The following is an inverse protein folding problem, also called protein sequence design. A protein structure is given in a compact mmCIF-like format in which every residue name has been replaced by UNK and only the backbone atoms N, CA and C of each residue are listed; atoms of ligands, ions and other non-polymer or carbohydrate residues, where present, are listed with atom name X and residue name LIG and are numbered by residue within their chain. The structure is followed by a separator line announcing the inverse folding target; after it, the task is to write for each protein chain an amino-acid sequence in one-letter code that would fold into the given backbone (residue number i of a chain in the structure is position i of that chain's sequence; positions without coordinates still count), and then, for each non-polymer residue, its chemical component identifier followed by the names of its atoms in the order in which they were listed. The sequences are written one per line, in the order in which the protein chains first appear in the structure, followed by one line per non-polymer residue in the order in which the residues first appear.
data_IF_007814530011
#
_entry.id   IF_007814530011
#
_cell.length_a   1.000
_cell.length_b   1.000
_cell.length_c   1.000
_cell.angle_alpha   90.00
_cell.angle_beta   90.00
_cell.angle_gamma   90.00
#
_symmetry.space_group_name_H-M   'P 1'
#
loop_
_entity.id
_entity.type
_entity.pdbx_description
1 polymer ?
#
# COMPACT_ATOMS: atom_id res chain seq x y z
N UNK A 1 12.59 2.88 39.93
CA UNK A 1 11.40 3.26 39.84
C UNK A 1 11.10 2.27 38.30
N UNK A 2 10.53 1.24 38.62
CA UNK A 2 9.69 0.59 37.46
C UNK A 2 8.60 0.64 37.61
N UNK A 3 7.57 0.84 36.35
CA UNK A 3 6.21 0.45 36.21
C UNK A 3 6.05 0.36 34.90
N UNK A 4 5.26 -0.27 34.05
CA UNK A 4 5.10 -2.02 34.28
C UNK A 4 4.26 -1.91 33.24
N UNK A 5 4.91 -3.79 32.12
CA UNK A 5 4.31 -3.55 31.25
C UNK A 5 2.72 -4.31 31.07
N UNK A 6 2.27 -3.75 29.93
CA UNK A 6 0.56 -4.06 30.34
C UNK A 6 0.87 -5.46 28.98
N UNK A 7 0.65 -6.48 28.74
CA UNK A 7 0.34 -7.42 28.75
C UNK A 7 -1.06 -7.95 28.75
N UNK A 8 -1.86 -7.53 28.54
CA UNK A 8 -3.43 -8.28 28.30
C UNK A 8 -3.71 -9.70 27.56
N UNK A 9 -3.20 -10.91 28.89
CA UNK A 9 -3.14 -12.00 28.53
C UNK A 9 -5.28 -12.11 29.02
N UNK A 10 -5.77 -11.74 28.45
CA UNK A 10 -7.03 -12.55 28.11
C UNK A 10 -7.53 -13.76 28.57
N UNK A 11 -7.11 -13.71 30.24
CA UNK A 11 -8.18 -14.67 31.22
C UNK A 11 -9.07 -14.59 31.15
N UNK A 12 -10.24 -15.80 30.88
CA UNK A 12 -11.81 -15.73 31.11
C UNK A 12 -12.29 -15.68 32.57
N UNK A 13 -13.03 -14.33 32.74
CA UNK A 13 -13.74 -14.54 34.27
C UNK A 13 -14.60 -15.28 34.19
N UNK A 14 -14.51 -16.15 34.98
CA UNK A 14 -15.39 -17.24 35.41
C UNK A 14 -16.46 -16.54 36.38
N UNK A 15 -17.29 -15.95 35.94
CA UNK A 15 -18.25 -15.20 36.98
C UNK A 15 -19.38 -16.23 37.29
N UNK A 16 -18.84 -16.34 38.90
CA UNK A 16 -20.21 -17.69 39.81
C UNK A 16 -21.28 -17.33 39.77
N UNK A 17 -22.45 -16.87 38.91
CA UNK A 17 -23.58 -16.57 39.51
C UNK A 17 -24.23 -17.87 39.90
N UNK A 18 -25.01 -17.50 41.39
CA UNK A 18 -25.42 -18.00 42.25
C UNK A 18 -26.68 -18.44 41.70
N UNK A 19 -27.17 -19.89 41.24
CA UNK A 19 -29.02 -19.79 40.45
C UNK A 19 -29.72 -20.34 41.72
N UNK A 20 -30.08 -19.74 42.63
CA UNK A 20 -31.03 -20.39 43.84
C UNK A 20 -32.60 -20.57 43.39
N UNK A 21 -32.92 -21.47 43.22
CA UNK A 21 -34.44 -21.85 43.46
C UNK A 21 -34.70 -22.99 44.43
N UNK A 22 -35.74 -23.08 45.60
CA UNK A 22 -36.94 -23.78 44.75
C UNK A 22 -38.14 -22.81 45.00
N UNK A 23 -39.64 -23.53 44.59
CA UNK A 23 -40.65 -23.25 44.99
C UNK A 23 -41.33 -24.95 45.94
N UNK A 24 -41.62 -24.32 47.10
CA UNK A 24 -42.54 -25.29 47.09
C UNK A 24 -44.04 -24.32 48.76
N UNK A 25 -45.04 -23.94 48.20
CA UNK A 25 -45.30 -24.03 49.37
C UNK A 25 -46.59 -25.16 50.46
N UNK A 26 -46.18 -24.89 51.83
CA UNK A 26 -46.73 -25.51 52.42
C UNK A 26 -47.05 -24.99 53.92
N UNK A 27 -48.32 -24.77 54.71
CA UNK A 27 -48.76 -24.20 55.21
C UNK A 27 -48.44 -24.43 56.89
N UNK A 28 -48.70 -23.81 57.71
CA UNK A 28 -48.98 -23.59 59.70
C UNK A 28 -47.44 -24.45 60.33
N UNK A 29 -47.73 -23.19 61.74
CA UNK A 29 -47.28 -23.33 63.11
C UNK A 29 -46.89 -24.78 63.46
N UNK A 30 -45.97 -24.58 64.50
CA UNK A 30 -45.90 -24.56 65.74
C UNK A 30 -44.85 -24.93 66.47
N UNK A 31 -44.25 -24.39 67.59
CA UNK A 31 -43.55 -25.09 69.10
C UNK A 31 -42.60 -24.99 68.85
N UNK A 32 -41.39 -24.14 70.23
CA UNK A 32 -40.41 -24.57 70.13
C UNK A 32 -39.27 -25.33 71.04
N UNK A 33 -38.16 -24.35 70.55
CA UNK A 33 -37.28 -25.10 70.59
C UNK A 33 -36.86 -26.05 71.92
N UNK A 34 -36.05 -27.33 72.11
CA UNK A 34 -35.11 -27.31 73.25
C UNK A 34 -34.47 -28.97 72.92
N UNK A 35 -33.05 -28.84 72.35
CA UNK A 35 -32.11 -30.17 72.08
C UNK A 35 -31.44 -30.48 70.66
N UNK A 36 -30.19 -30.33 71.40
CA UNK A 36 -29.31 -31.23 70.92
C UNK A 36 -28.58 -31.15 69.70
N UNK A 37 -27.24 -30.30 69.25
CA UNK A 37 -26.29 -30.95 68.16
C UNK A 37 -26.44 -30.99 67.03
N UNK A 38 -26.69 -30.36 65.96
CA UNK A 38 -26.62 -30.24 65.01
C UNK A 38 -25.54 -30.98 64.02
N UNK A 39 -25.38 -32.22 64.32
CA UNK A 39 -24.58 -33.11 63.38
C UNK A 39 -25.28 -33.62 61.73
N UNK A 40 -25.48 -31.96 61.52
CA UNK A 40 -26.76 -31.97 60.62
C UNK A 40 -25.62 -32.07 58.60
N UNK A 41 -24.84 -31.13 59.19
CA UNK A 41 -23.48 -30.90 58.02
C UNK A 41 -23.28 -32.71 57.28
N UNK A 42 -23.22 -33.54 57.80
CA UNK A 42 -22.96 -35.21 58.14
C UNK A 42 -24.04 -35.63 56.69
N UNK A 43 -25.26 -35.55 56.86
CA UNK A 43 -26.20 -35.53 56.12
C UNK A 43 -26.08 -34.81 54.58
N UNK A 44 -25.91 -33.35 54.71
CA UNK A 44 -25.79 -32.75 53.40
C UNK A 44 -24.27 -32.18 52.62
N UNK A 45 -23.91 -33.39 51.98
CA UNK A 45 -23.12 -33.46 51.36
C UNK A 45 -22.52 -32.76 50.47
N UNK A 46 -21.52 -31.62 50.61
CA UNK A 46 -21.38 -30.47 49.35
C UNK A 46 -20.76 -31.12 48.29
N UNK A 47 -20.85 -32.05 48.24
CA UNK A 47 -19.83 -32.64 46.82
C UNK A 47 -20.81 -32.80 45.66
N UNK A 48 -20.66 -31.90 45.29
CA UNK A 48 -21.46 -32.23 43.84
C UNK A 48 -20.52 -32.91 42.60
N UNK A 49 -21.01 -34.08 42.52
CA UNK A 49 -20.72 -35.04 41.43
C UNK A 49 -21.00 -34.86 40.32
N UNK A 50 -20.84 -35.53 39.21
CA UNK A 50 -21.34 -35.17 37.55
C UNK A 50 -21.84 -33.65 36.73
N UNK A 51 -20.83 -31.97 38.07
CA UNK A 51 -21.20 -31.02 37.74
C UNK A 51 -19.82 -30.49 36.64
N UNK A 52 -19.35 -31.03 36.10
CA UNK A 52 -17.90 -30.56 35.40
C UNK A 52 -18.36 -30.66 34.13
N UNK A 53 -18.18 -29.43 33.36
CA UNK A 53 -18.37 -28.77 32.03
C UNK A 53 -18.63 -30.10 30.93
N UNK A 54 -18.55 -31.06 31.08
CA UNK A 54 -18.61 -32.59 29.84
C UNK A 54 -19.66 -33.22 30.40
N UNK A 55 -20.40 -32.44 31.54
CA UNK A 55 -21.66 -33.34 31.61
C UNK A 55 -22.73 -32.00 31.39
N UNK A 56 -22.49 -30.94 30.71
CA UNK A 56 -22.72 -30.04 30.32
C UNK A 56 -24.24 -31.14 28.84
N UNK A 57 -25.38 -30.54 28.69
CA UNK A 57 -26.18 -30.88 27.65
C UNK A 57 -25.25 -30.27 26.02
N UNK A 58 -24.65 -31.65 25.21
CA UNK A 58 -24.03 -31.88 24.16
C UNK A 58 -23.67 -30.66 23.13
N UNK A 59 -22.80 -29.99 23.57
CA UNK A 59 -21.87 -28.65 22.79
C UNK A 59 -21.91 -28.98 21.09
N UNK A 60 -22.95 -27.94 20.50
CA UNK A 60 -22.60 -28.44 18.87
C UNK A 60 -21.21 -27.77 18.62
N UNK A 61 -20.95 -28.72 17.61
CA UNK A 61 -19.35 -28.26 17.26
C UNK A 61 -19.55 -27.30 16.27
N UNK A 62 -19.25 -26.36 17.09
CA UNK A 62 -19.45 -24.98 16.06
C UNK A 62 -17.92 -24.86 15.19
N UNK A 63 -18.70 -25.18 14.03
CA UNK A 63 -17.73 -25.23 12.84
C UNK A 63 -17.63 -23.68 12.75
N UNK A 64 -16.05 -24.25 12.51
CA UNK A 64 -15.45 -22.86 12.22
C UNK A 64 -15.27 -22.35 10.95
N UNK A 65 -15.70 -21.01 10.42
CA UNK A 65 -15.18 -20.59 9.32
C UNK A 65 -14.06 -20.12 8.74
N UNK A 66 -12.52 -20.33 8.38
CA UNK A 66 -11.49 -19.67 8.60
C UNK A 66 -11.40 -18.55 7.62
N UNK A 67 -11.52 -17.23 8.07
CA UNK A 67 -11.55 -16.27 7.15
C UNK A 67 -10.15 -15.60 6.71
N UNK A 68 -8.69 -16.44 7.32
CA UNK A 68 -7.49 -16.09 7.07
C UNK A 68 -7.22 -16.53 5.84
N UNK A 69 -7.54 -17.38 5.30
CA UNK A 69 -6.82 -17.98 3.67
C UNK A 69 -7.28 -16.89 2.89
N UNK A 70 -5.84 -16.54 2.26
CA UNK A 70 -5.84 -15.75 1.05
C UNK A 70 -6.57 -16.38 -0.21
N UNK A 71 -7.43 -16.67 -0.66
CA UNK A 71 -8.33 -17.43 -1.71
C UNK A 71 -7.21 -16.89 -2.94
N UNK A 72 -6.96 -16.16 -3.42
CA UNK A 72 -5.35 -16.41 -4.68
C UNK A 72 -4.40 -15.21 -4.40
N UNK A 73 -3.81 -15.81 -4.25
CA UNK A 73 -1.85 -15.42 -4.39
C UNK A 73 -1.66 -14.56 -5.99
N UNK A 74 -1.72 -13.28 -5.59
CA UNK A 74 -1.77 -12.57 -7.22
C UNK A 74 -0.01 -12.30 -7.25
N UNK A 75 0.40 -12.52 -8.29
CA UNK A 75 1.62 -11.70 -9.32
C UNK A 75 1.76 -10.67 -9.90
N UNK A 76 2.58 -9.52 -10.14
CA UNK A 76 2.54 -8.98 -11.25
C UNK A 76 3.93 -9.55 -11.98
N UNK A 77 3.98 -9.82 -13.69
CA UNK A 77 4.66 -10.51 -14.19
C UNK A 77 5.25 -9.24 -15.04
N UNK A 78 4.87 -8.13 -15.24
CA UNK A 78 5.29 -7.38 -16.36
C UNK A 78 5.03 -5.75 -15.74
N UNK A 79 6.11 -5.41 -16.08
CA UNK A 79 6.47 -3.91 -15.62
C UNK A 79 6.40 -2.93 -16.90
N UNK A 80 5.48 -1.61 -17.20
CA UNK A 80 5.61 -0.62 -18.14
C UNK A 80 6.18 0.45 -17.81
N UNK A 81 7.23 1.02 -18.55
CA UNK A 81 7.58 2.24 -17.60
C UNK A 81 7.64 3.43 -18.75
N UNK A 82 6.66 4.24 -18.47
CA UNK A 82 6.72 5.57 -19.83
C UNK A 82 6.98 6.45 -18.93
N UNK A 83 8.08 7.13 -19.97
CA UNK A 83 8.31 8.23 -19.18
C UNK A 83 8.54 9.74 -20.59
N UNK A 84 7.51 10.22 -20.26
CA UNK A 84 7.57 11.79 -20.70
C UNK A 84 7.91 13.02 -20.12
N UNK A 85 9.34 13.21 -20.65
CA UNK A 85 10.25 13.92 -19.40
C UNK A 85 10.73 15.10 -20.41
N UNK A 86 10.86 15.11 -21.71
CA UNK A 86 11.67 15.69 -22.69
C UNK A 86 12.15 17.27 -21.98
N UNK A 87 13.50 16.21 -21.53
CA UNK A 87 14.04 17.29 -20.44
C UNK A 87 14.81 18.39 -20.58
N UNK A 88 14.64 18.79 -21.65
CA UNK A 88 15.06 20.47 -22.06
C UNK A 88 14.14 21.35 -22.33
N UNK A 89 12.80 20.78 -22.63
CA UNK A 89 11.63 21.67 -22.70
C UNK A 89 10.19 21.59 -22.23
N UNK A 90 10.12 22.63 -21.07
CA UNK A 90 9.13 22.84 -20.11
C UNK A 90 7.75 22.35 -20.65
N UNK A 91 6.73 21.88 -20.38
CA UNK A 91 5.56 22.34 -20.66
C UNK A 91 4.68 23.16 -20.41
N UNK A 92 3.79 23.97 -21.31
CA UNK A 92 3.36 24.95 -21.42
C UNK A 92 2.56 25.85 -20.36
N UNK A 93 2.12 24.57 -19.40
CA UNK A 93 1.35 25.02 -18.11
C UNK A 93 1.88 24.80 -17.16
N UNK A 94 3.50 24.59 -17.35
CA UNK A 94 4.39 24.55 -15.83
C UNK A 94 5.02 26.24 -16.05
N UNK A 95 5.12 26.59 -14.87
CA UNK A 95 6.37 27.65 -14.75
C UNK A 95 6.96 27.29 -13.88
N UNK A 96 8.76 27.00 -14.45
CA UNK A 96 9.64 26.50 -13.45
C UNK A 96 10.20 27.85 -12.55
N UNK A 97 9.99 27.99 -11.41
CA UNK A 97 10.98 29.12 -10.32
C UNK A 97 12.51 28.78 -10.49
N UNK A 98 13.29 29.22 -10.94
CA UNK A 98 14.89 29.47 -10.74
C UNK A 98 14.96 29.79 -9.21
N UNK A 99 15.92 28.88 -8.27
CA UNK A 99 16.14 27.53 -8.99
C UNK A 99 15.16 26.07 -8.52
N UNK A 100 15.03 25.32 -9.01
CA UNK A 100 13.77 23.90 -9.30
C UNK A 100 14.46 22.59 -9.12
N UNK A 101 13.40 21.77 -8.63
CA UNK A 101 13.74 20.24 -8.69
C UNK A 101 13.61 20.33 -10.36
N UNK A 102 14.57 19.20 -10.81
CA UNK A 102 15.07 18.31 -11.51
C UNK A 102 15.50 17.29 -11.95
N UNK A 103 15.68 16.65 -10.51
CA UNK A 103 16.90 15.62 -10.50
C UNK A 103 15.29 14.46 -10.41
N UNK A 104 15.42 13.65 -11.42
CA UNK A 104 14.83 12.35 -11.79
C UNK A 104 15.42 11.11 -11.34
N UNK A 105 14.92 10.39 -10.62
CA UNK A 105 15.15 9.10 -10.65
C UNK A 105 16.85 8.81 -10.09
N UNK A 106 17.31 10.13 -9.26
CA UNK A 106 18.43 10.79 -8.48
C UNK A 106 19.27 10.86 -9.38
N UNK A 107 19.26 10.97 -10.69
CA UNK A 107 19.92 11.84 -11.81
C UNK A 107 19.53 13.13 -11.95
N UNK A 108 20.60 13.93 -12.25
CA UNK A 108 20.24 15.31 -12.95
C UNK A 108 20.17 15.48 -14.52
N UNK A 109 19.36 15.48 -14.85
CA UNK A 109 19.22 15.42 -16.19
C UNK A 109 19.98 16.66 -17.52
N UNK A 110 20.46 17.37 -16.64
CA UNK A 110 21.34 18.49 -17.17
C UNK A 110 22.72 18.09 -16.99
N UNK A 111 23.44 17.01 -16.21
CA UNK A 111 24.69 16.47 -15.99
C UNK A 111 25.00 16.18 -17.43
N UNK A 112 24.27 15.77 -18.27
CA UNK A 112 25.05 15.34 -19.41
C UNK A 112 24.19 15.23 -20.71
N UNK A 113 24.06 14.97 -21.98
CA UNK A 113 23.36 15.21 -22.71
C UNK A 113 21.93 14.84 -23.08
N UNK A 114 21.11 15.31 -23.11
CA UNK A 114 19.10 15.35 -23.17
C UNK A 114 19.15 13.72 -23.69
N UNK A 115 19.21 12.84 -24.54
CA UNK A 115 19.22 11.67 -24.93
C UNK A 115 19.58 10.58 -23.93
N UNK A 116 20.94 11.08 -23.22
CA UNK A 116 21.70 9.92 -22.12
C UNK A 116 21.28 10.27 -20.72
N UNK A 117 20.81 11.28 -20.59
CA UNK A 117 20.39 11.16 -19.56
C UNK A 117 18.75 10.80 -19.19
N UNK A 118 18.19 10.55 -20.51
CA UNK A 118 16.64 9.94 -20.49
C UNK A 118 16.79 8.37 -20.22
N UNK A 119 17.86 7.81 -21.49
CA UNK A 119 18.17 6.65 -21.34
C UNK A 119 18.58 5.99 -19.50
N UNK A 120 20.02 7.09 -18.95
CA UNK A 120 19.98 6.84 -17.92
C UNK A 120 18.75 6.70 -16.72
N UNK A 121 17.72 7.73 -16.73
CA UNK A 121 16.80 8.08 -15.93
C UNK A 121 16.00 6.37 -16.07
N UNK A 122 15.38 6.17 -16.97
CA UNK A 122 14.90 5.14 -17.49
C UNK A 122 15.76 3.66 -17.12
N UNK A 123 16.91 3.63 -17.37
CA UNK A 123 17.98 2.58 -16.66
C UNK A 123 17.37 2.31 -15.02
N UNK A 124 17.68 3.61 -14.67
CA UNK A 124 17.67 3.73 -13.11
C UNK A 124 16.21 3.19 -12.97
N UNK A 125 15.31 3.87 -13.31
CA UNK A 125 13.71 3.25 -12.99
C UNK A 125 13.84 1.96 -12.77
N UNK A 126 14.07 1.47 -14.03
CA UNK A 126 13.90 -0.22 -14.04
C UNK A 126 14.99 -1.07 -13.09
N UNK A 127 15.87 -0.60 -12.95
CA UNK A 127 16.41 -0.80 -11.83
C UNK A 127 16.19 -0.64 -10.43
N UNK A 128 15.72 0.63 -9.84
CA UNK A 128 14.78 0.67 -8.73
C UNK A 128 13.50 -0.28 -8.26
N UNK A 129 12.75 -0.77 -9.46
CA UNK A 129 11.62 -1.14 -9.35
C UNK A 129 12.04 -3.05 -9.35
N UNK A 130 12.81 -3.02 -9.90
CA UNK A 130 13.55 -4.82 -9.97
C UNK A 130 14.24 -5.27 -8.73
N UNK A 131 14.75 -3.62 -7.93
CA UNK A 131 15.22 -4.33 -6.41
C UNK A 131 13.99 -5.06 -5.24
N UNK A 132 12.39 -4.03 -5.94
CA UNK A 132 11.11 -4.93 -5.49
C UNK A 132 10.70 -6.47 -5.94
N UNK A 133 10.77 -6.62 -7.33
CA UNK A 133 10.28 -7.34 -8.01
C UNK A 133 11.16 -8.00 -9.28
N UNK A 134 12.39 -8.61 -8.77
CA UNK A 134 13.64 -9.15 -9.64
C UNK A 134 13.27 -10.05 -10.73
N UNK A 135 12.23 -10.99 -10.80
CA UNK A 135 11.03 -11.92 -11.99
C UNK A 135 10.87 -11.28 -12.32
N UNK A 136 9.72 -10.19 -12.42
CA UNK A 136 8.95 -9.59 -13.52
C UNK A 136 10.15 -9.20 -15.08
N UNK A 137 9.15 -9.07 -15.51
CA UNK A 137 9.87 -8.10 -17.29
C UNK A 137 9.72 -6.64 -17.35
N UNK A 138 11.04 -6.00 -17.14
CA UNK A 138 10.61 -4.53 -17.43
C UNK A 138 10.87 -4.26 -19.10
N UNK A 139 10.26 -3.03 -19.47
CA UNK A 139 9.63 -2.55 -20.25
C UNK A 139 9.84 -0.53 -20.36
N UNK A 140 10.60 -0.14 -20.78
CA UNK A 140 11.33 1.54 -20.97
C UNK A 140 10.60 1.50 -22.20
N UNK A 141 9.78 2.81 -22.27
CA UNK A 141 9.61 3.48 -22.72
C UNK A 141 10.13 5.25 -22.94
N UNK A 142 10.85 5.76 -24.12
CA UNK A 142 11.01 6.63 -23.29
C UNK A 142 10.52 8.13 -24.45
N UNK A 143 9.75 9.20 -24.25
CA UNK A 143 9.60 10.39 -24.85
C UNK A 143 8.64 9.44 -26.02
N UNK A 144 7.38 8.44 -25.47
CA UNK A 144 6.94 7.41 -26.19
C UNK A 144 6.21 8.46 -27.32
N UNK A 145 5.63 7.71 -28.47
CA UNK A 145 4.31 7.89 -29.11
C UNK A 145 3.09 7.00 -28.67
N UNK A 146 2.05 7.90 -29.09
CA UNK A 146 0.72 6.70 -28.75
C UNK A 146 0.71 5.52 -29.23
N UNK A 147 1.45 5.52 -30.35
CA UNK A 147 1.73 3.48 -30.77
C UNK A 147 2.45 2.80 -30.37
N UNK A 148 3.77 3.43 -29.78
CA UNK A 148 4.65 2.81 -28.85
C UNK A 148 3.88 2.67 -27.61
N UNK A 149 3.35 3.22 -26.90
CA UNK A 149 2.81 2.74 -25.73
C UNK A 149 1.75 1.93 -26.21
N UNK A 150 0.43 1.99 -27.31
CA UNK A 150 0.09 0.69 -27.29
C UNK A 150 0.71 -0.36 -27.49
N UNK A 151 1.84 -0.50 -28.40
CA UNK A 151 2.82 -1.89 -28.35
C UNK A 151 2.96 -1.94 -27.15
N UNK A 152 3.60 -1.53 -26.44
CA UNK A 152 4.08 -1.19 -24.78
C UNK A 152 2.99 -1.85 -24.18
N UNK A 153 1.81 -2.02 -24.12
CA UNK A 153 0.27 -2.10 -23.06
C UNK A 153 0.27 -3.53 -23.62
N UNK A 154 -0.06 -4.04 -25.20
CA UNK A 154 -0.77 -5.14 -25.63
C UNK A 154 0.72 -6.06 -25.38
N UNK A 155 1.47 -5.81 -25.75
CA UNK A 155 3.31 -6.70 -25.26
C UNK A 155 3.23 -6.95 -24.16
N UNK A 156 3.11 -6.10 -23.08
CA UNK A 156 3.07 -6.04 -21.66
C UNK A 156 1.53 -7.23 -21.18
N UNK A 157 0.57 -7.30 -21.61
CA UNK A 157 -0.30 -7.72 -21.51
C UNK A 157 -0.35 -9.03 -21.90
N UNK A 158 -0.30 -9.50 -23.15
CA UNK A 158 0.39 -10.63 -23.93
C UNK A 158 1.41 -11.46 -22.78
N UNK A 159 2.04 -10.88 -22.56
CA UNK A 159 3.45 -11.44 -22.00
C UNK A 159 3.15 -11.74 -20.75
N UNK A 160 2.28 -11.24 -19.66
CA UNK A 160 1.75 -11.73 -18.27
C UNK A 160 0.32 -12.49 -18.16
N UNK A 161 -0.28 -12.76 -19.48
CA UNK A 161 -1.20 -13.39 -19.45
C UNK A 161 -2.22 -13.21 -18.09
N UNK A 162 -2.59 -13.84 -17.27
CA UNK A 162 -3.62 -14.07 -15.96
C UNK A 162 -2.69 -13.17 -14.93
N UNK A 163 -1.33 -12.83 -14.76
CA UNK A 163 -0.35 -11.74 -13.73
C UNK A 163 -0.40 -10.23 -14.23
N UNK A 164 -0.51 -9.67 -13.51
CA UNK A 164 -0.66 -8.36 -12.93
C UNK A 164 0.27 -7.73 -13.98
N UNK A 165 -0.21 -6.83 -14.60
CA UNK A 165 0.68 -5.38 -15.16
C UNK A 165 1.04 -4.47 -14.40
N UNK A 166 2.22 -3.85 -14.13
CA UNK A 166 2.31 -2.66 -13.80
C UNK A 166 2.58 -1.68 -14.78
N UNK A 167 1.56 -0.89 -14.84
CA UNK A 167 2.16 0.44 -15.77
C UNK A 167 2.51 1.62 -14.77
N UNK A 168 3.89 2.18 -15.22
CA UNK A 168 4.10 3.38 -14.40
C UNK A 168 3.72 4.42 -15.76
N UNK A 169 3.83 5.48 -15.62
CA UNK A 169 3.82 6.70 -15.92
C UNK A 169 4.16 7.99 -15.16
N UNK A 170 5.07 8.41 -16.07
CA UNK A 170 5.82 10.27 -15.28
C UNK A 170 5.73 11.11 -16.08
N UNK A 171 4.76 11.85 -16.35
CA UNK A 171 4.24 12.80 -17.01
C UNK A 171 4.93 14.51 -17.03
N UNK A 172 6.15 14.18 -16.23
CA UNK A 172 6.68 15.84 -16.49
C UNK A 172 6.90 16.48 -17.53
N UNK A 173 7.10 16.21 -18.37
CA UNK A 173 7.59 17.44 -19.78
C UNK A 173 6.31 17.24 -20.39
N UNK A 174 5.34 16.75 -20.18
CA UNK A 174 4.07 17.24 -20.84
C UNK A 174 2.91 17.80 -20.38
N UNK A 175 2.02 18.21 -20.69
CA UNK A 175 0.94 19.06 -19.76
C UNK A 175 0.14 18.53 -18.88
N UNK A 176 -0.59 18.95 -18.03
CA UNK A 176 -1.36 18.03 -16.83
C UNK A 176 -2.70 17.18 -17.58
N UNK A 177 -3.17 16.42 -17.13
CA UNK A 177 -4.00 15.68 -17.42
C UNK A 177 -5.18 16.02 -17.41
N UNK A 178 -5.94 15.97 -18.59
CA UNK A 178 -7.55 17.00 -18.53
C UNK A 178 -8.80 15.99 -18.16
N UNK A 179 -9.89 17.35 -17.36
CA UNK A 179 -10.61 16.29 -17.00
C UNK A 179 -12.03 15.22 -17.61
N UNK A 180 -11.41 15.08 -19.67
CA UNK A 180 -11.91 14.49 -20.65
C UNK A 180 -11.51 12.92 -19.94
N UNK A 181 -10.48 12.90 -19.46
CA UNK A 181 -10.00 11.29 -19.15
C UNK A 181 -8.51 10.92 -19.83
N UNK A 182 -7.74 12.19 -20.12
CA UNK A 182 -6.61 12.39 -20.89
C UNK A 182 -5.54 12.22 -20.48
N UNK A 183 -3.93 11.26 -20.60
CA UNK A 183 -3.00 11.65 -20.55
C UNK A 183 -2.13 12.19 -21.64
N UNK A 184 -1.14 12.66 -21.29
CA UNK A 184 -0.76 13.24 -22.83
C UNK A 184 1.00 12.53 -23.08
N UNK A 185 1.17 12.37 -24.28
CA UNK A 185 2.74 11.62 -24.65
C UNK A 185 3.27 12.69 -26.17
N UNK A 186 3.88 12.13 -26.66
CA UNK A 186 4.81 12.87 -28.05
C UNK A 186 4.16 12.54 -29.36
N UNK A 187 4.49 13.34 -30.30
CA UNK A 187 4.53 12.76 -31.83
C UNK A 187 5.99 12.80 -32.20
N UNK A 188 6.21 11.80 -33.26
CA UNK A 188 7.61 11.73 -33.08
C UNK A 188 8.75 12.47 -33.81
N UNK A 189 7.98 13.86 -34.02
CA UNK A 189 9.27 14.87 -34.31
C UNK A 189 9.31 15.74 -33.04
N UNK A 190 8.47 15.21 -31.75
CA UNK A 190 8.53 16.02 -30.71
C UNK A 190 7.96 17.54 -30.59
N UNK A 191 7.12 17.83 -31.46
CA UNK A 191 5.92 18.77 -32.10
C UNK A 191 5.03 19.26 -31.25
N UNK A 192 4.52 18.50 -30.86
CA UNK A 192 3.35 17.96 -30.32
C UNK A 192 3.05 17.61 -29.47
N UNK A 193 2.44 17.61 -28.63
CA UNK A 193 1.62 16.92 -27.31
C UNK A 193 0.45 16.08 -27.73
N UNK A 194 0.50 15.19 -27.84
CA UNK A 194 -0.75 13.94 -28.37
C UNK A 194 -1.09 13.38 -27.01
N UNK A 195 -2.82 13.72 -26.88
CA UNK A 195 -3.51 13.02 -26.04
C UNK A 195 -3.72 11.74 -26.17
N UNK A 196 -3.41 10.80 -25.18
CA UNK A 196 -4.19 9.53 -25.14
C UNK A 196 -4.92 9.33 -23.97
N UNK A 197 -6.41 8.96 -24.62
CA UNK A 197 -7.31 8.44 -23.54
C UNK A 197 -7.20 7.73 -22.87
N UNK A 198 -7.83 7.51 -21.11
CA UNK A 198 -7.41 6.44 -20.40
C UNK A 198 -8.62 4.94 -20.77
N UNK A 199 -9.54 5.47 -21.53
CA UNK A 199 -10.32 4.28 -21.70
C UNK A 199 -9.59 3.62 -22.95
N UNK A 200 -8.79 4.59 -23.55
CA UNK A 200 -7.80 3.30 -24.87
C UNK A 200 -7.02 2.17 -24.15
N UNK A 201 -5.94 3.27 -23.15
CA UNK A 201 -5.04 2.37 -22.08
C UNK A 201 -5.72 1.65 -21.10
N UNK A 202 -6.58 1.57 -20.69
CA UNK A 202 -7.34 0.72 -19.94
C UNK A 202 -7.63 -0.91 -20.67
N UNK A 203 -8.11 -0.72 -22.53
CA UNK A 203 -8.77 -1.49 -23.35
C UNK A 203 -7.22 -2.26 -23.54
N UNK A 204 -6.21 -1.57 -23.33
CA UNK A 204 -5.23 -2.38 -23.73
C UNK A 204 -4.58 -3.06 -22.94
N UNK A 205 -4.10 -2.75 -21.64
CA UNK A 205 -3.66 -3.18 -20.44
C UNK A 205 -4.30 -3.93 -20.38
N UNK A 206 -5.89 -4.08 -19.49
CA UNK A 206 -6.99 -4.65 -19.05
C UNK A 206 -6.51 -5.37 -17.67
N UNK A 207 -7.51 -5.94 -17.00
CA UNK A 207 -7.44 -6.49 -15.74
C UNK A 207 -6.74 -7.67 -15.65
N UNK A 208 -5.93 -8.06 -14.76
CA UNK A 208 -5.49 -7.42 -13.57
C UNK A 208 -4.41 -6.87 -13.98
N UNK A 209 -4.85 -5.39 -12.80
CA UNK A 209 -3.66 -4.00 -13.52
C UNK A 209 -3.03 -3.33 -12.54
N UNK A 210 -1.92 -2.56 -12.22
CA UNK A 210 -1.96 -1.36 -11.31
C UNK A 210 -1.22 -0.54 -12.31
N UNK A 211 -1.75 0.71 -11.74
CA UNK A 211 -1.24 2.61 -12.44
C UNK A 211 -0.46 2.83 -11.38
N UNK A 212 0.66 3.58 -11.57
CA UNK A 212 1.55 4.60 -11.30
C UNK A 212 1.21 5.95 -12.03
N UNK A 213 1.06 6.96 -11.25
CA UNK A 213 0.96 8.40 -12.07
C UNK A 213 1.76 9.35 -11.29
N UNK A 214 2.89 9.91 -12.02
CA UNK A 214 3.51 10.81 -11.00
C UNK A 214 3.84 11.86 -12.25
N UNK A 215 2.51 12.72 -11.97
CA UNK A 215 2.24 13.81 -12.59
C UNK A 215 1.38 14.99 -11.95
N UNK A 216 1.47 16.14 -12.14
CA UNK A 216 0.38 17.52 -11.30
C UNK A 216 -0.92 16.97 -11.65
N UNK A 217 -1.93 17.48 -11.10
CA UNK A 217 -3.32 16.89 -11.10
C UNK A 217 -3.55 15.55 -11.32
N UNK A 218 -2.88 14.60 -11.04
CA UNK A 218 -2.90 13.19 -11.51
C UNK A 218 -4.34 12.41 -10.47
N UNK A 219 -4.78 13.27 -9.92
CA UNK A 219 -6.14 12.82 -9.05
C UNK A 219 -7.31 12.53 -10.30
N UNK A 220 -6.97 13.62 -11.60
CA UNK A 220 -8.11 13.68 -12.76
C UNK A 220 -8.01 12.62 -13.43
N UNK A 221 -6.77 11.97 -13.37
CA UNK A 221 -6.72 10.35 -14.18
C UNK A 221 -7.61 9.32 -13.55
N UNK A 222 -7.63 9.56 -11.57
CA UNK A 222 -8.09 8.45 -11.08
C UNK A 222 -9.75 8.92 -10.67
N UNK A 223 -10.44 10.12 -11.01
CA UNK A 223 -11.19 10.49 -11.25
C UNK A 223 -12.57 9.95 -12.97
N UNK A 224 -11.80 9.89 -13.99
CA UNK A 224 -11.75 9.08 -15.23
C UNK A 224 -11.71 7.53 -15.06
N UNK A 225 -10.89 7.44 -14.27
CA UNK A 225 -10.66 5.53 -14.53
C UNK A 225 -11.72 5.19 -13.17
N UNK A 226 -12.74 5.73 -12.41
CA UNK A 226 -13.84 5.54 -11.38
C UNK A 226 -15.22 5.94 -12.66
N UNK A 227 -15.23 6.53 -13.50
CA UNK A 227 -15.90 6.61 -14.41
C UNK A 227 -16.23 5.58 -15.07
N UNK A 228 -14.68 5.25 -15.88
CA UNK A 228 -15.15 4.18 -16.93
C UNK A 228 -15.27 2.94 -16.48
N UNK A 229 -15.14 2.80 -14.92
CA UNK A 229 -14.92 1.39 -14.33
C UNK A 229 -16.72 1.70 -13.59
N UNK A 230 -17.61 2.53 -13.45
CA UNK A 230 -18.77 2.80 -12.56
C UNK A 230 -18.36 2.68 -11.12
N UNK A 231 -17.23 3.14 -10.99
CA UNK A 231 -17.15 2.82 -9.52
C UNK A 231 -18.17 4.19 -8.84
N UNK A 232 -18.96 3.86 -7.93
CA UNK A 232 -20.23 4.44 -7.07
C UNK A 232 -21.13 4.05 -8.06
N UNK A 233 -21.67 3.65 -8.80
CA UNK A 233 -22.96 3.09 -9.30
C UNK A 233 -23.53 2.16 -8.87
N UNK A 234 -24.84 1.83 -7.65
CA UNK A 234 -25.56 0.86 -6.98
C UNK A 234 -25.77 0.10 -7.85
N UNK A 235 -25.33 -0.20 -9.13
CA UNK A 235 -26.08 -1.74 -10.07
C UNK A 235 -24.70 -1.96 -10.31
N UNK A 236 -23.35 -2.95 -9.69
CA UNK A 236 -22.41 -3.05 -10.00
C UNK A 236 -22.98 -4.90 -10.43
N UNK A 237 -23.46 -4.92 -11.68
CA UNK A 237 -23.63 -5.89 -12.40
C UNK A 237 -22.83 -6.69 -13.06
N UNK A 238 -21.36 -6.20 -13.42
CA UNK A 238 -20.59 -6.78 -13.55
C UNK A 238 -19.34 -6.77 -12.98
N UNK A 239 -18.37 -7.90 -13.13
CA UNK A 239 -17.52 -8.29 -12.50
C UNK A 239 -16.66 -7.25 -12.15
N UNK A 240 -16.15 -6.66 -10.68
CA UNK A 240 -15.14 -6.10 -10.07
C UNK A 240 -13.67 -5.99 -10.97
N UNK A 241 -13.68 -5.02 -11.54
CA UNK A 241 -12.56 -4.82 -12.07
C UNK A 241 -11.06 -4.86 -11.00
N UNK A 242 -9.99 -5.73 -11.31
CA UNK A 242 -8.85 -5.74 -10.16
C UNK A 242 -7.74 -4.73 -11.31
N UNK A 243 -8.12 -3.66 -10.93
CA UNK A 243 -7.11 -2.48 -10.94
C UNK A 243 -6.80 -1.72 -10.02
N UNK A 244 -5.80 -1.14 -9.81
CA UNK A 244 -5.24 -0.41 -8.93
C UNK A 244 -4.76 0.73 -8.86
N UNK A 245 -5.12 1.85 -8.63
CA UNK A 245 -3.81 3.09 -8.64
C UNK A 245 -3.79 4.05 -7.91
N UNK A 246 -1.87 4.18 -7.88
CA UNK A 246 -1.56 4.95 -7.37
C UNK A 246 -1.02 6.44 -8.31
N UNK A 247 -1.94 8.20 -7.52
CA UNK A 247 -1.56 9.07 -8.23
C UNK A 247 -1.18 9.54 -7.34
N UNK A 248 -0.07 10.79 -7.56
CA UNK A 248 0.74 11.42 -6.33
C UNK A 248 0.41 13.04 -5.89
N UNK A 249 -0.56 13.36 -6.71
CA UNK A 249 -1.32 15.02 -6.15
C UNK A 249 -3.14 14.97 -6.66
N UNK A 250 -3.32 15.59 -5.74
CA UNK A 250 -5.32 16.00 -6.10
C UNK A 250 -5.08 16.96 -7.06
N UNK A 251 -6.59 17.12 -7.50
CA UNK A 251 -6.69 18.00 -8.91
C UNK A 251 -6.41 19.37 -9.00
N UNK A 252 -6.29 19.71 -8.06
CA UNK A 252 -5.63 21.38 -8.52
C UNK A 252 -4.10 21.51 -7.65
N UNK A 253 -3.83 20.51 -7.39
CA UNK A 253 -2.25 19.99 -7.10
C UNK A 253 -1.33 20.01 -7.86
N UNK A 254 -0.07 20.79 -7.93
CA UNK A 254 1.78 20.51 -8.32
C UNK A 254 1.98 20.21 -8.00
N UNK A 255 3.08 19.49 -8.59
CA UNK A 255 4.22 18.66 -7.59
C UNK A 255 5.14 20.20 -7.22
N UNK A 256 5.63 19.20 -6.07
CA UNK A 256 6.61 20.56 -5.52
C UNK A 256 8.18 21.06 -6.50
N UNK A 257 8.15 22.40 -6.46
CA UNK A 257 9.29 22.49 -7.02
C UNK A 257 10.82 23.36 -6.56
N UNK A 258 10.66 22.73 -5.28
CA UNK A 258 11.34 22.77 -4.39
C UNK A 258 12.94 22.08 -4.50
N UNK A 259 14.12 23.02 -4.42
CA UNK A 259 15.39 22.17 -4.78
C UNK A 259 15.78 21.35 -3.83
N UNK A 260 14.91 21.04 -3.10
CA UNK A 260 15.21 20.56 -1.92
C UNK A 260 14.55 18.87 -2.15
N UNK A 261 14.06 19.05 -2.97
CA UNK A 261 13.90 17.98 -3.25
C UNK A 261 13.66 17.53 -5.11
N UNK A 262 13.63 15.91 -4.99
CA UNK A 262 13.62 15.81 -6.83
C UNK A 262 12.67 15.70 -7.51
N UNK A 263 12.50 15.99 -8.73
CA UNK A 263 11.30 16.48 -9.20
C UNK A 263 10.20 15.09 -9.31
N UNK A 264 10.67 14.11 -9.22
CA UNK A 264 10.15 12.79 -8.94
C UNK A 264 9.77 12.27 -7.73
N UNK A 265 9.21 13.28 -6.36
CA UNK A 265 9.41 12.93 -5.28
C UNK A 265 8.15 11.37 -4.78
N UNK A 266 7.14 11.27 -5.71
CA UNK A 266 6.40 10.21 -5.82
C UNK A 266 7.10 8.95 -5.85
N UNK A 267 7.54 9.17 -7.11
CA UNK A 267 7.93 8.07 -7.79
C UNK A 267 9.65 7.67 -7.04
N UNK A 268 10.19 8.69 -6.25
CA UNK A 268 11.63 8.26 -5.33
C UNK A 268 10.72 7.86 -3.78
N UNK A 269 9.62 8.11 -3.61
CA UNK A 269 8.75 7.68 -2.20
C UNK A 269 8.82 6.04 -2.66
N UNK A 270 8.05 5.75 -3.71
CA UNK A 270 7.59 4.38 -4.12
C UNK A 270 8.81 3.67 -4.25
N UNK A 271 9.84 3.92 -5.21
CA UNK A 271 10.93 2.80 -5.85
C UNK A 271 12.29 3.18 -4.69
N UNK A 272 12.59 4.26 -3.89
CA UNK A 272 13.71 4.26 -3.02
C UNK A 272 13.39 4.98 -1.69
N UNK A 273 11.95 4.15 -0.62
CA UNK A 273 11.63 4.92 0.21
C UNK A 273 13.08 5.20 1.54
N UNK A 274 13.84 4.15 1.85
CA UNK A 274 14.80 4.90 2.70
C UNK A 274 15.54 6.24 2.33
N UNK A 275 16.00 5.79 0.73
CA UNK A 275 16.84 6.64 0.61
C UNK A 275 15.96 8.76 0.64
N UNK A 276 15.16 8.29 0.00
CA UNK A 276 13.75 9.49 0.53
C UNK A 276 13.40 10.02 1.63
N UNK A 277 13.23 9.12 2.61
CA UNK A 277 13.12 9.64 4.05
C UNK A 277 13.90 10.08 4.52
N UNK A 278 15.26 9.43 4.65
CA UNK A 278 16.73 10.09 5.21
C UNK A 278 16.94 11.18 4.26
N UNK A 279 16.93 12.04 2.82
CA UNK A 279 17.24 13.20 2.47
C UNK A 279 16.15 14.07 2.78
N UNK A 280 14.45 13.81 3.50
CA UNK A 280 13.68 14.56 3.99
C UNK A 280 13.83 14.51 5.20
N UNK A 281 14.20 13.83 5.64
CA UNK A 281 14.60 13.73 7.06
C UNK A 281 15.47 14.75 7.91
N UNK A 282 16.99 14.62 7.07
CA UNK A 282 18.26 15.73 7.15
C UNK A 282 17.44 17.40 6.92
N UNK A 283 16.83 17.43 5.84
CA UNK A 283 16.41 18.81 5.35
C UNK A 283 15.07 19.80 6.21
N UNK A 284 14.75 18.85 6.62
CA UNK A 284 13.33 18.88 7.88
C UNK A 284 13.94 19.47 9.13
N UNK A 285 15.01 18.50 9.42
CA UNK A 285 15.17 18.59 11.02
C UNK A 285 16.55 19.49 11.01
N UNK A 286 16.09 19.51 12.65
CA UNK A 286 17.44 20.26 13.63
C UNK A 286 18.91 20.12 12.61
N UNK A 287 18.99 18.81 12.21
CA UNK A 287 20.35 18.10 11.40
C UNK A 287 21.28 18.45 10.39
N UNK A 288 20.23 19.67 9.63
CA UNK A 288 20.53 20.02 8.11
C UNK A 288 21.47 20.19 7.81
N UNK A 289 22.22 21.04 8.91
CA UNK A 289 23.60 21.75 8.22
C UNK A 289 24.85 20.62 8.79
N UNK A 290 24.17 19.85 9.71
CA UNK A 290 25.22 19.20 10.52
C UNK A 290 25.76 18.12 10.41
N UNK A 291 24.91 17.09 9.41
CA UNK A 291 24.80 15.72 8.92
C UNK A 291 25.43 16.07 7.02
N UNK A 292 26.26 15.54 6.65
CA UNK A 292 26.78 15.65 5.27
C UNK A 292 25.53 15.01 4.72
N UNK A 293 24.76 15.18 4.12
CA UNK A 293 23.70 14.78 3.21
C UNK A 293 24.26 13.49 2.22
N UNK A 294 25.75 14.07 1.79
CA UNK A 294 26.05 12.63 1.03
C UNK A 294 26.60 11.44 1.43
N UNK A 295 26.27 11.50 2.52
CA UNK A 295 26.43 9.94 3.39
C UNK A 295 25.55 9.12 3.33
N UNK A 296 24.22 9.52 3.15
CA UNK A 296 22.50 8.68 2.64
C UNK A 296 22.91 7.91 1.43
N UNK A 297 23.94 8.80 0.75
CA UNK A 297 24.29 7.46 -0.66
C UNK A 297 25.15 6.69 -0.59
N UNK A 298 25.97 7.09 0.66
CA UNK A 298 27.02 5.82 0.94
C UNK A 298 27.09 4.53 2.51
N UNK A 299 25.51 4.67 2.69
CA UNK A 299 25.46 4.06 3.64
C UNK A 299 26.05 2.54 3.84
N UNK A 300 26.44 1.96 4.51
CA UNK A 300 27.14 0.79 4.45
C UNK A 300 26.06 -0.22 4.24
N UNK A 301 26.30 -1.27 3.26
CA UNK A 301 25.31 -2.38 3.30
C UNK A 301 24.33 -2.64 2.29
N UNK A 302 23.31 -3.72 2.33
CA UNK A 302 22.59 -4.00 1.29
C UNK A 302 20.93 -3.98 1.51
N UNK A 303 20.26 -3.42 1.18
CA UNK A 303 18.80 -3.27 1.53
C UNK A 303 18.61 -5.28 2.18
N UNK A 304 19.03 -5.95 1.46
CA UNK A 304 18.43 -7.44 1.57
C UNK A 304 18.80 -7.98 2.66
N UNK A 305 19.91 -7.55 3.51
CA UNK A 305 20.64 -8.27 4.56
C UNK A 305 20.41 -7.26 5.88
N UNK A 306 19.56 -7.65 6.94
CA UNK A 306 19.47 -6.77 7.86
C UNK A 306 20.52 -7.05 8.88
N UNK A 307 21.54 -7.74 8.61
CA UNK A 307 23.12 -7.57 9.66
C UNK A 307 23.67 -6.03 9.08
N UNK A 308 23.52 -5.47 8.09
CA UNK A 308 24.20 -4.02 7.62
C UNK A 308 22.85 -3.31 8.03
N UNK A 309 23.86 -2.05 8.58
CA UNK A 309 22.77 -0.63 8.34
C UNK A 309 21.69 -0.56 7.49
N UNK A 310 22.24 -0.74 6.34
CA UNK A 310 21.05 -0.34 5.17
C UNK A 310 19.82 -1.61 5.34
N UNK A 311 20.29 -2.31 5.94
CA UNK A 311 19.39 -3.07 5.81
C UNK A 311 18.40 -3.71 6.69
N UNK A 312 19.38 -3.05 8.02
CA UNK A 312 18.09 -2.66 9.52
C UNK A 312 17.08 -1.98 9.44
N UNK A 313 17.88 -0.84 8.31
CA UNK A 313 17.01 0.80 8.34
C UNK A 313 15.71 0.38 7.39
N UNK A 314 15.70 -0.39 6.06
CA UNK A 314 14.92 -0.90 5.63
C UNK A 314 14.05 -2.09 6.15
N UNK A 315 14.27 -3.05 7.01
CA UNK A 315 13.58 -3.89 7.85
C UNK A 315 12.77 -2.92 8.78
N UNK A 316 13.00 -2.02 9.56
CA UNK A 316 12.64 -1.14 10.60
C UNK A 316 11.37 -0.26 9.95
N UNK A 317 11.81 0.11 8.59
CA UNK A 317 11.39 1.43 7.79
C UNK A 317 9.46 0.21 7.04
N UNK A 318 9.77 -0.91 6.97
CA UNK A 318 8.95 -2.10 6.12
C UNK A 318 7.98 -2.54 7.33
N UNK A 319 8.60 -2.56 8.99
CA UNK A 319 7.90 -3.08 10.30
C UNK A 319 7.25 -2.08 10.45
N UNK A 320 7.66 -0.36 10.28
CA UNK A 320 6.55 0.53 10.79
C UNK A 320 4.90 0.65 9.55
N UNK A 321 5.82 0.76 8.66
CA UNK A 321 4.66 0.71 7.41
C UNK A 321 3.63 -0.42 7.53
N UNK A 322 4.13 -1.23 7.71
CA UNK A 322 3.27 -2.51 7.35
C UNK A 322 2.59 -2.76 9.08
N UNK A 323 2.99 -2.22 10.31
CA UNK A 323 2.04 -2.06 11.42
C UNK A 323 0.84 -0.81 11.10
N UNK A 324 1.55 0.51 10.36
CA UNK A 324 0.57 1.39 10.33
C UNK A 324 -0.52 0.92 9.72
N UNK A 325 0.00 0.33 8.44
CA UNK A 325 -1.59 -0.20 7.96
C UNK A 325 -1.97 -1.29 8.34
N UNK A 326 -2.01 -2.21 8.83
CA UNK A 326 -2.67 -3.27 9.84
C UNK A 326 -3.63 -3.03 10.91
N UNK A 327 -3.26 -1.45 11.37
CA UNK A 327 -3.64 -0.74 12.28
C UNK A 327 -5.08 0.01 11.77
N UNK A 328 -4.37 0.58 10.83
CA UNK A 328 -5.36 1.70 9.96
C UNK A 328 -6.51 1.08 9.14
N UNK A 329 -6.18 0.20 8.42
CA UNK A 329 -7.15 -0.66 7.19
C UNK A 329 -7.97 -1.60 7.37
N UNK A 330 -8.98 -1.46 6.93
CA UNK A 330 -10.22 -3.19 7.02
C UNK A 330 -9.33 -4.09 6.51
N UNK A 331 -9.54 -5.64 7.23
CA UNK A 331 -9.01 -6.95 7.05
C UNK A 331 -8.77 -7.41 5.93
N UNK A 332 -10.19 -7.05 5.03
CA UNK A 332 -10.39 -8.06 3.97
C UNK A 332 -9.04 -6.89 2.70
N UNK A 333 -9.08 -5.01 3.03
CA UNK A 333 -8.56 -4.11 2.06
C UNK A 333 -6.90 -4.40 2.75
N UNK A 334 -6.54 -4.87 3.90
CA UNK A 334 -5.04 -5.08 4.18
C UNK A 334 -4.51 -6.81 3.36
N UNK A 335 -5.03 -7.34 3.49
CA UNK A 335 -5.24 -8.81 2.93
C UNK A 335 -4.79 -8.54 1.48
N UNK A 336 -5.54 -7.85 0.84
CA UNK A 336 -5.39 -7.21 -1.31
C UNK A 336 -4.46 -6.33 -1.15
N UNK A 337 -3.97 -5.23 -0.01
CA UNK A 337 -3.24 -4.92 -0.60
C UNK A 337 -1.53 -5.01 0.10
N UNK A 338 -1.66 -5.55 1.28
CA UNK A 338 -0.24 -5.72 1.42
C UNK A 338 -0.01 -7.52 1.77
N UNK A 339 -0.97 -8.44 1.45
CA UNK A 339 -0.08 -9.70 1.77
C UNK A 339 -0.32 -9.92 -0.18
N UNK A 340 -1.60 -9.67 -0.99
CA UNK A 340 -1.80 -10.49 -2.31
C UNK A 340 -0.34 -10.49 -2.89
N UNK A 341 0.04 -9.47 -3.89
CA UNK A 341 1.32 -9.39 -4.26
C UNK A 341 2.33 -9.06 -3.68
N UNK A 342 3.41 -9.33 -3.54
CA UNK A 342 4.72 -8.36 -3.51
C UNK A 342 4.96 -7.42 -3.98
N UNK A 343 4.70 -6.94 -5.22
CA UNK A 343 4.84 -6.03 -5.89
C UNK A 343 3.83 -4.43 -5.11
N UNK A 344 2.82 -4.89 -5.15
CA UNK A 344 1.74 -4.28 -4.79
C UNK A 344 1.97 -3.77 -2.97
N UNK A 345 2.23 -4.87 -2.17
CA UNK A 345 2.57 -4.62 -1.12
C UNK A 345 3.67 -3.95 -1.10
N UNK A 346 4.29 -3.70 -1.60
CA UNK A 346 6.13 -3.02 -1.41
C UNK A 346 5.76 -1.58 -2.13
N UNK A 347 4.98 -0.97 -2.86
CA UNK A 347 4.31 -0.15 -3.07
C UNK A 347 2.68 0.38 -2.21
N UNK A 348 2.51 0.06 -1.59
CA UNK A 348 1.43 0.54 -0.84
C UNK A 348 2.09 0.55 0.15
N UNK A 349 3.08 0.06 1.52
CA UNK A 349 4.03 0.40 1.87
C UNK A 349 4.83 1.34 2.04
N UNK A 350 5.83 1.77 0.56
CA UNK A 350 6.20 3.02 0.23
C UNK A 350 5.39 4.10 -0.03
N UNK A 351 4.32 3.90 -0.01
CA UNK A 351 2.71 4.64 -0.51
C UNK A 351 2.49 5.39 0.99
N UNK A 352 2.63 4.81 2.14
CA UNK A 352 2.25 5.42 3.36
C UNK A 352 3.72 6.58 3.42
N UNK A 353 4.90 6.75 3.10
CA UNK A 353 5.64 7.74 3.23
C UNK A 353 5.21 8.50 2.24
N UNK A 354 4.87 8.24 0.82
CA UNK A 354 4.23 9.64 0.04
C UNK A 354 3.15 10.17 0.67
#
# INVERSE_FOLDING_TARGET
MSLGDLMVSRFSHSSVTVVTNPRYDDDCTSAASCGNVTTSMAYLPQTLVLCELRHDAPASDIALAPRWRLEQRMKTGCVALVLCLNTSVDPPDVIKISPCARMECWIDPFSMSPPRALQTIGHNLSTQYERWLPKARYKVELDPTKDAVRKLCLSCRKNARTERVLFHYNGHGVPKPTPNGEIWVFNKNFTQYIPLPLSELDSWLKTPSVYVFDCSAARVIVNAFAELHGWGSSASSGPLKDCILLAACDVHETLPQSVEFPADVFTSCLTTPIKMALKWFCRRSLLKEIIDESLIDRIPGRQNDRKTLLGELNWIFTAVTDTVAWNVLPRELFQRLFRQDLLVASLFRNFLLA
#
